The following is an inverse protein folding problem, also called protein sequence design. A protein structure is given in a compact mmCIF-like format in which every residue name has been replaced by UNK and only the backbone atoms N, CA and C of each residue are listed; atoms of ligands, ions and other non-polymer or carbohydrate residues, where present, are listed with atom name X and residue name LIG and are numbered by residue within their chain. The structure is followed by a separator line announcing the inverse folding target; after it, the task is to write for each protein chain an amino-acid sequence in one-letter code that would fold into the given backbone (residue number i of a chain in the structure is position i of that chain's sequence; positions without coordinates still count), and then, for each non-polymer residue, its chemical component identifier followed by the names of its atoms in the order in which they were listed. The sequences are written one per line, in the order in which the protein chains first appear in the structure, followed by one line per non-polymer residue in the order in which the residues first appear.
data_IF_522108232875
#
_entry.id   IF_522108232875
#
_cell.length_a   1.000
_cell.length_b   1.000
_cell.length_c   1.000
_cell.angle_alpha   90.00
_cell.angle_beta   90.00
_cell.angle_gamma   90.00
#
_symmetry.space_group_name_H-M   'P 1'
#
loop_
_entity.id
_entity.type
_entity.pdbx_description
1 polymer ?
#
# COMPACT_ATOMS: atom_id res chain seq x y z
N UNK A 1 25.83 -10.13 -5.10
CA UNK A 1 26.54 -9.98 -3.77
C UNK A 1 25.74 -8.59 -3.10
N UNK A 2 24.91 -7.66 -4.09
CA UNK A 2 24.77 -6.66 -3.52
C UNK A 2 22.80 -6.82 -3.17
N UNK A 3 21.96 -8.40 -3.33
CA UNK A 3 20.95 -8.34 -2.77
C UNK A 3 20.63 -8.10 -1.39
N UNK A 4 21.77 -9.28 -0.48
CA UNK A 4 21.48 -9.26 0.92
C UNK A 4 21.92 -7.52 1.28
N UNK A 5 22.68 -6.63 0.71
CA UNK A 5 22.90 -5.22 0.94
C UNK A 5 21.67 -4.99 0.86
N UNK A 6 20.62 -4.71 -0.34
CA UNK A 6 19.51 -3.95 -0.41
C UNK A 6 18.47 -4.71 0.52
N UNK A 7 18.56 -6.32 0.72
CA UNK A 7 17.39 -6.53 1.38
C UNK A 7 17.44 -6.12 3.30
N UNK A 8 18.94 -6.11 3.68
CA UNK A 8 18.90 -5.27 4.92
C UNK A 8 18.40 -3.66 5.18
N UNK A 9 19.21 -3.12 3.98
CA UNK A 9 18.31 -1.45 3.68
C UNK A 9 17.03 -1.29 3.84
N UNK A 10 16.34 -2.75 3.16
CA UNK A 10 15.25 -2.23 2.99
C UNK A 10 14.30 -2.75 4.37
N UNK A 11 15.08 -3.69 4.84
CA UNK A 11 14.36 -3.95 6.56
C UNK A 11 14.70 -3.26 7.58
N UNK A 12 15.76 -1.94 7.36
CA UNK A 12 15.83 -1.46 8.08
C UNK A 12 15.28 0.27 8.18
N UNK A 13 14.80 0.92 6.89
CA UNK A 13 14.33 1.16 6.09
C UNK A 13 12.66 1.21 6.08
N UNK A 14 11.85 -0.11 6.25
CA UNK A 14 10.49 -0.45 5.82
C UNK A 14 10.17 -1.55 6.72
N UNK A 15 11.35 -1.96 7.36
CA UNK A 15 10.52 -3.08 9.16
C UNK A 15 9.89 -4.68 8.16
N UNK A 16 10.13 -5.13 8.95
CA UNK A 16 9.85 -6.59 8.13
C UNK A 16 8.50 -6.84 7.47
N UNK A 17 8.64 -6.48 6.22
CA UNK A 17 7.81 -6.90 5.07
C UNK A 17 7.32 -7.92 4.33
N UNK A 18 6.10 -8.41 3.78
CA UNK A 18 5.71 -9.22 2.73
C UNK A 18 7.17 -9.07 1.52
N UNK A 19 7.39 -9.93 1.16
CA UNK A 19 7.96 -9.36 -0.39
C UNK A 19 8.11 -11.00 -1.27
N UNK A 20 8.39 -10.47 -2.64
CA UNK A 20 8.35 -11.36 -3.49
C UNK A 20 9.56 -11.44 -4.11
N UNK A 21 10.66 -12.40 -3.67
CA UNK A 21 11.88 -12.32 -5.06
C UNK A 21 12.03 -13.14 -6.07
N UNK A 22 11.89 -12.60 -7.03
CA UNK A 22 11.69 -12.95 -8.17
C UNK A 22 13.02 -13.26 -9.00
N UNK A 23 13.88 -14.47 -9.13
CA UNK A 23 15.32 -14.60 -9.92
C UNK A 23 15.04 -14.97 -11.45
N UNK A 24 15.27 -13.73 -12.72
CA UNK A 24 15.42 -14.04 -13.69
C UNK A 24 17.10 -14.47 -14.19
N UNK A 25 16.88 -15.73 -15.04
CA UNK A 25 18.13 -16.36 -15.51
C UNK A 25 17.84 -17.37 -16.68
N UNK A 26 16.93 -16.74 -17.12
CA UNK A 26 16.52 -17.39 -18.85
C UNK A 26 15.33 -18.32 -18.74
N UNK A 27 14.18 -18.00 -19.12
CA UNK A 27 12.75 -18.84 -19.45
C UNK A 27 12.34 -19.98 -19.09
N UNK A 28 13.31 -20.98 -18.30
CA UNK A 28 12.97 -22.34 -18.13
C UNK A 28 12.98 -22.65 -16.41
N UNK A 29 13.75 -22.06 -15.77
CA UNK A 29 13.85 -22.04 -14.34
C UNK A 29 13.00 -20.53 -13.44
N UNK A 30 11.90 -20.20 -13.57
CA UNK A 30 11.46 -19.22 -12.57
C UNK A 30 11.06 -19.40 -11.57
N UNK A 31 12.24 -18.96 -10.51
CA UNK A 31 11.96 -19.07 -8.68
C UNK A 31 11.43 -17.53 -8.03
N UNK A 32 10.36 -18.12 -7.84
CA UNK A 32 9.35 -16.75 -7.14
C UNK A 32 9.66 -17.30 -5.50
N UNK A 33 10.40 -16.62 -4.59
CA UNK A 33 10.40 -16.85 -2.99
C UNK A 33 9.58 -15.85 -2.32
N UNK A 34 8.31 -16.30 -2.34
CA UNK A 34 7.06 -15.24 -1.07
C UNK A 34 7.80 -15.74 0.44
N UNK A 35 8.19 -14.49 0.91
CA UNK A 35 8.53 -14.53 2.37
C UNK A 35 8.38 -13.21 2.78
N UNK A 36 9.21 -12.69 3.88
CA UNK A 36 9.33 -11.35 4.59
C UNK A 36 10.75 -11.34 3.98
N UNK A 37 11.00 -9.60 4.51
CA UNK A 37 12.41 -8.97 4.41
C UNK A 37 13.77 -10.20 5.22
N UNK A 38 12.78 -10.15 6.30
CA UNK A 38 14.09 -11.12 7.42
C UNK A 38 14.06 -12.61 7.07
N UNK A 39 13.13 -12.92 5.97
CA UNK A 39 13.06 -14.51 5.96
C UNK A 39 13.78 -14.31 4.39
N UNK A 40 14.20 -13.75 3.61
CA UNK A 40 14.63 -13.23 2.37
C UNK A 40 15.97 -13.43 3.00
N UNK A 41 16.59 -12.10 4.11
CA UNK A 41 17.85 -12.17 4.28
C UNK A 41 18.51 -13.32 4.79
N UNK A 42 17.19 -14.21 5.84
CA UNK A 42 17.84 -15.53 6.35
C UNK A 42 18.12 -16.47 5.18
N UNK A 43 17.18 -16.63 4.24
CA UNK A 43 17.73 -17.52 2.72
C UNK A 43 19.04 -16.94 2.19
N UNK A 44 19.14 -15.96 1.96
CA UNK A 44 20.17 -15.78 1.03
C UNK A 44 21.62 -15.33 1.96
N UNK A 45 21.61 -15.36 3.48
CA UNK A 45 22.54 -15.12 4.26
C UNK A 45 23.50 -16.96 3.85
N UNK A 46 22.47 -18.17 3.96
CA UNK A 46 22.47 -19.50 3.70
C UNK A 46 22.84 -20.04 2.13
N UNK A 47 22.00 -19.41 1.41
CA UNK A 47 22.04 -19.66 0.01
C UNK A 47 22.76 -18.87 -1.10
N UNK A 48 23.90 -18.35 -1.27
CA UNK A 48 24.40 -17.31 -1.81
C UNK A 48 23.65 -17.00 -3.29
N UNK A 49 23.21 -15.40 -3.03
CA UNK A 49 22.57 -15.40 -4.58
C UNK A 49 23.18 -14.91 -5.77
N UNK A 50 22.44 -15.95 -7.13
CA UNK A 50 23.18 -15.79 -8.50
C UNK A 50 22.24 -15.46 -9.47
N UNK A 51 22.68 -14.06 -10.37
CA UNK A 51 22.02 -13.98 -11.19
C UNK A 51 21.36 -12.45 -11.01
N UNK A 52 20.23 -11.90 -11.57
CA UNK A 52 19.47 -10.52 -11.49
C UNK A 52 17.86 -10.89 -10.63
N UNK A 53 17.72 -9.95 -9.89
CA UNK A 53 16.68 -10.10 -9.02
C UNK A 53 15.89 -8.82 -8.93
N UNK A 54 14.75 -9.56 -9.02
CA UNK A 54 13.47 -8.38 -8.84
C UNK A 54 12.85 -8.59 -7.74
N UNK A 55 12.73 -7.76 -7.08
CA UNK A 55 12.20 -7.48 -5.08
C UNK A 55 10.81 -6.60 -5.34
N UNK A 56 9.48 -7.84 -5.09
CA UNK A 56 8.12 -6.95 -5.09
C UNK A 56 7.99 -6.76 -3.60
N UNK A 57 7.77 -5.44 -2.55
CA UNK A 57 8.02 -5.17 -1.61
C UNK A 57 6.43 -4.44 -1.04
N UNK A 58 5.77 -5.43 0.31
CA UNK A 58 4.38 -5.03 0.50
C UNK A 58 4.88 -3.67 0.95
N UNK A 59 3.16 -2.91 -0.14
CA UNK A 59 3.03 -1.49 0.47
C UNK A 59 3.17 -0.99 2.03
N UNK A 60 3.22 0.39 2.11
CA UNK A 60 3.56 0.78 3.61
C UNK A 60 1.86 -0.01 4.30
N UNK A 61 2.28 -0.01 5.81
CA UNK A 61 1.42 -0.62 6.51
C UNK A 61 0.14 0.57 6.72
N UNK A 62 -0.78 0.87 6.25
CA UNK A 62 -1.68 1.74 6.00
C UNK A 62 -2.89 1.13 5.58
N UNK A 63 -3.58 0.44 6.09
CA UNK A 63 -4.98 0.52 5.91
C UNK A 63 -5.23 1.64 6.74
N UNK A 64 -6.06 3.01 6.05
CA UNK A 64 -6.25 3.79 6.97
C UNK A 64 -6.99 2.92 8.46
N UNK A 65 -6.30 3.81 9.70
CA UNK A 65 -7.49 3.16 10.54
C UNK A 65 -8.77 3.98 10.25
N UNK A 66 -9.44 2.65 10.23
CA UNK A 66 -10.88 3.00 10.06
C UNK A 66 -11.27 4.36 10.89
N UNK A 67 -10.97 5.59 11.00
CA UNK A 67 -11.96 6.56 10.64
C UNK A 67 -13.09 5.84 10.23
N UNK A 68 -14.33 5.80 10.87
CA UNK A 68 -15.61 5.50 10.52
C UNK A 68 -15.69 6.08 9.17
N UNK A 69 -15.99 4.89 8.22
CA UNK A 69 -16.34 5.49 6.75
C UNK A 69 -17.89 6.68 6.99
N UNK A 70 -18.43 6.20 7.97
CA UNK A 70 -19.54 7.48 8.64
C UNK A 70 -18.85 8.73 8.90
N UNK A 71 -17.82 8.82 9.76
CA UNK A 71 -17.42 9.90 10.05
C UNK A 71 -17.09 10.81 9.21
N UNK A 72 -15.55 10.14 7.92
CA UNK A 72 -15.34 10.94 7.11
C UNK A 72 -16.29 11.19 5.96
N UNK A 73 -17.66 10.65 5.54
CA UNK A 73 -18.50 10.87 5.00
C UNK A 73 -19.21 12.42 5.43
N UNK A 74 -19.61 12.13 7.01
CA UNK A 74 -20.05 13.34 7.44
C UNK A 74 -19.40 14.73 7.47
N UNK A 75 -18.29 14.43 7.55
CA UNK A 75 -17.37 15.89 7.56
C UNK A 75 -17.38 16.07 6.17
N UNK A 76 -17.14 15.20 4.67
CA UNK A 76 -17.42 15.39 3.76
C UNK A 76 -18.84 16.59 3.25
N UNK A 77 -19.75 15.82 3.85
CA UNK A 77 -21.36 16.32 3.36
C UNK A 77 -21.02 18.21 4.29
N UNK A 78 -20.60 17.88 5.58
CA UNK A 78 -20.87 19.81 5.97
C UNK A 78 -19.88 20.38 5.09
N UNK A 79 -18.76 20.16 4.38
CA UNK A 79 -18.05 20.82 3.55
C UNK A 79 -19.06 21.32 2.52
N UNK A 80 -19.56 20.03 1.71
CA UNK A 80 -20.77 20.04 0.60
C UNK A 80 -21.84 21.50 0.93
N UNK A 81 -22.45 21.27 2.11
CA UNK A 81 -23.76 22.31 3.35
C UNK A 81 -22.65 23.86 2.81
N UNK A 82 -21.59 23.42 3.35
CA UNK A 82 -20.98 25.13 3.32
C UNK A 82 -20.35 25.58 1.64
N UNK A 83 -20.46 24.77 0.75
CA UNK A 83 -20.79 25.16 -0.62
C UNK A 83 -19.76 25.03 -1.34
N UNK A 84 -19.08 23.67 -0.40
CA UNK A 84 -17.61 23.26 -1.25
C UNK A 84 -17.89 22.11 -2.67
N UNK A 85 -17.35 22.18 -3.40
CA UNK A 85 -17.78 20.75 -4.61
C UNK A 85 -17.68 19.75 -4.05
N UNK A 86 -18.47 18.50 -4.00
CA UNK A 86 -18.62 17.20 -4.25
C UNK A 86 -17.10 16.63 -3.91
N UNK A 87 -16.31 16.99 -5.25
CA UNK A 87 -15.57 16.40 -5.63
C UNK A 87 -14.54 17.39 -4.57
N UNK A 88 -14.17 18.30 -4.59
CA UNK A 88 -13.10 18.83 -3.60
C UNK A 88 -13.54 18.49 -2.17
N UNK A 89 -14.71 18.30 -1.03
CA UNK A 89 -14.97 18.01 0.16
C UNK A 89 -14.52 16.13 0.27
N UNK A 90 -14.89 15.96 -0.94
CA UNK A 90 -14.30 14.21 -0.67
C UNK A 90 -12.96 14.09 -1.06
N UNK A 91 -12.08 14.43 -1.58
CA UNK A 91 -10.48 14.99 -1.60
C UNK A 91 -10.43 15.52 -0.03
N UNK A 92 -10.33 16.51 0.47
CA UNK A 92 -10.50 17.22 1.81
C UNK A 92 -10.57 16.12 2.67
N UNK A 93 -11.38 15.43 2.65
CA UNK A 93 -12.06 13.82 3.71
C UNK A 93 -10.88 13.03 3.51
N UNK A 94 -10.88 12.55 1.54
CA UNK A 94 -10.05 11.37 1.64
C UNK A 94 -8.34 11.85 2.60
N UNK A 95 -7.58 13.32 2.62
CA UNK A 95 -6.41 13.60 2.93
C UNK A 95 -6.67 13.55 4.64
N UNK A 96 -7.90 13.86 5.17
CA UNK A 96 -7.85 13.85 6.55
C UNK A 96 -7.90 12.55 7.00
N UNK A 97 -8.78 11.79 6.25
CA UNK A 97 -8.89 10.50 6.94
C UNK A 97 -7.95 9.53 6.42
N UNK A 98 -7.67 9.88 5.40
CA UNK A 98 -6.77 8.89 4.33
C UNK A 98 -8.03 7.87 3.31
N UNK A 99 -9.25 7.98 3.52
CA UNK A 99 -9.80 7.01 3.32
C UNK A 99 -9.83 7.07 1.84
N UNK A 100 -10.15 6.42 0.55
CA UNK A 100 -10.36 6.63 -0.65
C UNK A 100 -11.19 7.51 -1.05
N UNK A 101 -10.41 8.48 -1.68
CA UNK A 101 -11.29 9.72 -2.60
C UNK A 101 -12.36 8.94 -3.47
N UNK A 102 -12.49 8.40 -3.84
CA UNK A 102 -13.34 7.29 -5.12
C UNK A 102 -14.67 6.61 -4.00
N UNK A 103 -14.26 6.32 -3.02
CA UNK A 103 -15.55 5.77 -2.31
C UNK A 103 -16.40 7.14 -1.50
N UNK A 104 -15.78 7.60 -1.10
CA UNK A 104 -16.00 8.94 -0.65
C UNK A 104 -16.93 10.02 -1.50
N UNK A 105 -16.42 10.13 -2.67
CA UNK A 105 -17.21 10.31 -3.97
C UNK A 105 -18.53 9.77 -4.12
N UNK A 106 -18.77 8.48 -4.07
CA UNK A 106 -19.86 7.51 -4.41
C UNK A 106 -20.54 7.99 -3.39
N UNK A 107 -20.45 7.51 -2.39
CA UNK A 107 -21.25 7.61 -0.90
C UNK A 107 -22.02 8.93 -0.70
N UNK A 108 -21.02 10.33 -1.22
CA UNK A 108 -22.10 11.17 -0.77
C UNK A 108 -22.63 11.62 -1.95
N UNK A 109 -22.57 11.01 -2.95
CA UNK A 109 -23.25 11.22 -4.10
C UNK A 109 -24.41 10.18 -4.35
N UNK A 110 -24.61 8.81 -3.20
CA UNK A 110 -25.59 8.34 -3.27
C UNK A 110 -26.50 8.66 -2.45
N UNK A 111 -26.08 9.38 -0.88
CA UNK A 111 -26.82 10.06 -0.22
C UNK A 111 -27.57 11.00 -0.26
N UNK A 112 -26.74 12.01 -1.69
CA UNK A 112 -27.84 13.32 -1.92
C UNK A 112 -28.83 12.84 -3.08
N UNK A 113 -28.73 11.41 -3.22
CA UNK A 113 -29.75 10.78 -4.14
C UNK A 113 -31.09 10.28 -3.42
N UNK A 114 -30.70 9.70 -2.10
CA UNK A 114 -31.88 9.11 -1.15
C UNK A 114 -32.32 10.22 -0.64
N UNK A 115 -31.98 11.61 -0.13
CA UNK A 115 -32.61 12.56 0.24
C UNK A 115 -33.27 13.51 -0.67
#
# INVERSE_FOLDING_TARGET
HKLLYTLRDLYECLGDRRAAICRELTKIHEEILHTTLSGAIEHFTQIPPRGEFVIVVEGAGGQPAEADDEEAVEYALGLVEEGMSVKDAAKKASERFRISRNSLYSEILKRARED
#
